data_IF_249687811136
#
_entry.id   IF_249687811136
#
_cell.length_a   1.000
_cell.length_b   1.000
_cell.length_c   1.000
_cell.angle_alpha   90.00
_cell.angle_beta   90.00
_cell.angle_gamma   90.00
#
_symmetry.space_group_name_H-M   'P 1'
#
loop_
_entity.id
_entity.type
_entity.pdbx_description
1 polymer ?
#
# COMPACT_ATOMS: atom_id res chain seq x y z
N UNK A 1 -0.23 26.71 3.32
CA UNK A 1 -1.96 26.63 3.21
C UNK A 1 -2.15 25.42 1.88
N UNK A 2 -1.88 25.85 0.94
CA UNK A 2 -1.81 24.69 -0.35
C UNK A 2 -2.03 23.45 0.04
N UNK A 3 -0.93 23.06 0.66
CA UNK A 3 -1.03 21.80 1.10
C UNK A 3 -1.81 20.91 1.53
N UNK A 4 -2.42 21.58 2.61
CA UNK A 4 -3.57 21.42 3.23
C UNK A 4 -4.67 21.02 2.40
N UNK A 5 -5.11 21.91 1.42
CA UNK A 5 -6.46 22.29 0.12
C UNK A 5 -5.73 20.96 -0.74
N UNK A 6 -4.62 21.05 -0.54
CA UNK A 6 -4.71 19.64 -2.04
C UNK A 6 -4.76 18.34 -1.05
N UNK A 7 -4.12 18.24 0.13
CA UNK A 7 -4.73 17.06 0.57
C UNK A 7 -6.28 16.54 0.59
N UNK A 8 -6.40 17.47 1.51
CA UNK A 8 -8.03 17.76 1.50
C UNK A 8 -8.79 17.10 0.11
N UNK A 9 -8.42 18.02 -0.60
CA UNK A 9 -9.19 17.78 -2.11
C UNK A 9 -8.78 16.79 -2.70
N UNK A 10 -7.45 16.63 -2.44
CA UNK A 10 -7.14 14.60 -3.02
C UNK A 10 -7.33 14.04 -2.41
N UNK A 11 -8.15 13.67 -1.37
CA UNK A 11 -8.60 12.56 -0.52
C UNK A 11 -10.03 12.52 -1.02
N UNK A 12 -10.63 13.89 -0.76
CA UNK A 12 -11.99 13.66 -1.64
C UNK A 12 -12.00 13.64 -2.87
N UNK A 13 -11.31 13.41 -3.91
CA UNK A 13 -11.34 12.93 -5.23
C UNK A 13 -11.34 11.42 -5.58
N UNK A 14 -10.53 10.83 -4.76
CA UNK A 14 -9.97 9.76 -4.38
C UNK A 14 -11.00 8.85 -4.28
N UNK A 15 -11.51 9.21 -3.44
CA UNK A 15 -13.22 9.02 -2.53
C UNK A 15 -14.56 8.74 -3.32
N UNK A 16 -14.15 9.85 -4.27
CA UNK A 16 -15.63 9.92 -5.37
C UNK A 16 -15.28 8.95 -6.34
N UNK A 17 -13.97 9.35 -7.41
CA UNK A 17 -14.00 8.95 -8.53
C UNK A 17 -12.70 7.71 -8.08
N UNK A 18 -12.40 7.83 -7.25
CA UNK A 18 -11.05 6.39 -7.62
C UNK A 18 -10.22 6.54 -8.32
N UNK A 19 -9.64 5.94 -9.49
CA UNK A 19 -8.33 6.14 -10.16
C UNK A 19 -9.54 5.58 -11.83
N UNK A 20 -9.63 6.82 -12.15
CA UNK A 20 -10.84 6.45 -13.12
C UNK A 20 -9.59 6.27 -14.79
N UNK A 21 -10.00 4.74 -15.47
CA UNK A 21 -9.12 4.27 -16.54
C UNK A 21 -8.58 4.80 -17.30
N UNK A 22 -9.19 5.96 -17.73
CA UNK A 22 -8.51 7.11 -18.74
C UNK A 22 -7.42 7.99 -18.65
N UNK A 23 -7.46 8.01 -17.15
CA UNK A 23 -6.41 9.13 -16.48
C UNK A 23 -5.08 8.15 -16.49
N UNK A 24 -4.04 8.22 -17.23
CA UNK A 24 -3.00 7.31 -16.68
C UNK A 24 -2.16 7.60 -15.54
N UNK A 25 -2.28 6.47 -14.65
CA UNK A 25 -1.88 6.60 -12.82
C UNK A 25 -0.63 6.69 -12.71
N UNK A 26 0.00 7.71 -12.15
CA UNK A 26 1.72 7.73 -12.04
C UNK A 26 2.47 6.47 -11.72
N UNK A 27 1.99 5.52 -11.12
CA UNK A 27 2.36 4.30 -10.35
C UNK A 27 2.78 3.33 -11.63
N UNK A 28 2.10 3.34 -12.87
CA UNK A 28 2.59 2.95 -14.00
C UNK A 28 3.55 3.74 -14.82
N UNK A 29 3.50 4.99 -14.41
CA UNK A 29 4.47 5.51 -15.45
C UNK A 29 6.00 5.42 -14.47
N UNK A 30 5.92 4.96 -13.30
CA UNK A 30 6.80 4.85 -12.27
C UNK A 30 7.27 3.12 -12.88
N UNK A 31 6.29 2.32 -12.98
CA UNK A 31 6.34 0.97 -13.10
C UNK A 31 7.62 0.49 -14.41
N UNK A 32 7.34 1.12 -15.15
CA UNK A 32 7.56 1.55 -16.50
C UNK A 32 9.16 1.91 -16.69
N UNK A 33 9.29 3.35 -15.40
CA UNK A 33 10.63 3.60 -15.12
C UNK A 33 11.51 2.97 -15.02
N UNK A 34 11.22 2.38 -13.30
CA UNK A 34 11.93 0.92 -13.35
C UNK A 34 12.05 -0.29 -13.78
N UNK A 35 11.37 -0.93 -14.69
CA UNK A 35 11.36 -1.95 -15.63
C UNK A 35 12.71 -1.46 -16.62
N UNK A 36 12.70 -0.35 -16.93
CA UNK A 36 13.77 0.60 -18.35
C UNK A 36 15.18 0.26 -17.26
N UNK A 37 14.84 1.12 -16.23
CA UNK A 37 16.22 1.18 -15.28
C UNK A 37 16.90 -0.29 -14.53
N UNK A 38 16.06 -1.02 -14.16
CA UNK A 38 16.63 -2.49 -13.72
C UNK A 38 17.43 -2.79 -15.36
N UNK A 39 16.77 -3.15 -16.34
CA UNK A 39 16.98 -3.17 -17.76
C UNK A 39 18.23 -2.80 -18.58
N UNK A 40 18.80 -1.15 -17.94
CA UNK A 40 19.49 0.02 -18.41
C UNK A 40 20.82 -0.90 -17.28
N UNK A 41 20.37 -1.03 -15.99
CA UNK A 41 21.61 -1.28 -14.94
C UNK A 41 22.29 -2.61 -15.30
N UNK A 42 21.48 -3.26 -15.28
CA UNK A 42 21.54 -5.12 -15.84
C UNK A 42 22.56 -5.30 -16.79
N UNK A 43 22.28 -4.46 -17.73
CA UNK A 43 23.61 -4.60 -19.14
C UNK A 43 24.59 -3.51 -18.66
N UNK A 44 24.98 -2.88 -17.58
CA UNK A 44 26.29 -1.76 -17.76
C UNK A 44 26.97 -2.50 -16.80
N UNK A 45 26.33 -3.33 -15.56
CA UNK A 45 27.14 -3.88 -14.19
C UNK A 45 27.16 -5.19 -14.67
N UNK A 46 28.14 -5.39 -13.81
CA UNK A 46 28.74 -7.31 -13.79
C UNK A 46 27.41 -7.94 -13.24
N UNK A 47 26.96 -8.87 -13.50
CA UNK A 47 25.62 -9.94 -13.00
C UNK A 47 27.00 -10.66 -11.61
N UNK A 48 27.39 -10.22 -10.94
CA UNK A 48 27.81 -10.69 -9.71
C UNK A 48 26.79 -9.96 -8.88
N UNK A 49 27.40 -10.65 -7.22
CA UNK A 49 26.42 -10.30 -6.24
C UNK A 49 26.68 -8.49 -5.73
N UNK A 50 27.96 -8.45 -5.96
CA UNK A 50 28.32 -6.72 -5.82
C UNK A 50 27.86 -6.30 -7.10
N UNK A 51 27.93 -6.36 -8.24
CA UNK A 51 27.30 -5.31 -9.45
C UNK A 51 25.83 -5.51 -9.45
N UNK A 52 24.81 -6.59 -8.69
CA UNK A 52 23.56 -6.53 -8.29
C UNK A 52 23.30 -5.34 -7.52
N UNK A 53 24.29 -5.61 -6.34
CA UNK A 53 23.33 -4.35 -5.11
C UNK A 53 23.76 -2.84 -5.67
N UNK A 54 24.86 -3.01 -6.59
CA UNK A 54 25.24 -1.30 -7.33
C UNK A 54 24.18 -1.33 -8.02
N UNK A 55 23.83 -2.06 -9.09
CA UNK A 55 22.54 -1.78 -9.44
C UNK A 55 21.57 -1.50 -8.80
N UNK A 56 20.66 -1.81 -7.85
CA UNK A 56 20.17 -1.84 -6.94
C UNK A 56 19.83 -0.88 -6.29
N UNK A 57 20.97 -0.70 -5.70
CA UNK A 57 21.42 0.99 -4.94
C UNK A 57 21.45 1.78 -5.31
N UNK A 58 21.43 1.96 -7.05
CA UNK A 58 21.53 3.00 -8.16
C UNK A 58 20.03 3.41 -8.03
N UNK A 59 19.10 2.19 -8.52
CA UNK A 59 17.94 2.37 -8.68
C UNK A 59 17.24 2.74 -7.53
N UNK A 60 17.59 2.51 -6.39
CA UNK A 60 16.85 2.98 -4.70
C UNK A 60 17.00 4.38 -4.40
N UNK A 61 18.20 4.87 -5.38
CA UNK A 61 18.31 6.22 -5.30
C UNK A 61 17.96 6.97 -6.58
N UNK A 62 17.98 6.98 -7.90
CA UNK A 62 17.55 7.42 -8.88
C UNK A 62 15.81 7.63 -8.93
N UNK A 63 15.34 6.72 -8.36
CA UNK A 63 13.74 6.37 -8.57
C UNK A 63 12.93 7.35 -7.59
N UNK A 64 13.34 7.54 -6.73
CA UNK A 64 12.72 8.57 -5.34
C UNK A 64 13.19 10.14 -5.87
N UNK A 65 14.38 9.97 -5.71
CA UNK A 65 15.04 11.42 -6.15
C UNK A 65 15.29 11.66 -7.59
N UNK A 66 14.59 10.84 -8.44
CA UNK A 66 14.39 11.44 -9.61
C UNK A 66 12.22 11.95 -9.59
N UNK A 67 11.23 11.31 -9.08
CA UNK A 67 10.46 11.26 -8.76
C UNK A 67 10.37 12.85 -8.11
N UNK A 68 10.92 12.97 -6.76
CA UNK A 68 10.88 13.88 -6.38
C UNK A 68 11.24 15.56 -6.85
N UNK A 69 12.34 15.18 -7.59
CA UNK A 69 12.58 16.52 -8.55
C UNK A 69 11.86 16.81 -9.57
N UNK A 70 11.31 15.53 -10.29
CA UNK A 70 10.18 15.90 -11.59
C UNK A 70 8.91 16.49 -11.28
N UNK A 71 8.34 15.82 -10.20
CA UNK A 71 6.84 16.14 -9.43
C UNK A 71 7.34 17.69 -9.14
N UNK A 72 8.16 17.94 -8.09
CA UNK A 72 8.54 18.87 -7.51
C UNK A 72 8.48 20.15 -8.39
N UNK A 73 9.48 20.10 -9.22
CA UNK A 73 9.86 20.62 -10.23
C UNK A 73 8.10 20.45 -11.26
N UNK A 74 7.71 20.26 -11.59
CA UNK A 74 6.64 20.22 -12.28
C UNK A 74 5.69 21.28 -11.78
N UNK A 75 5.44 21.06 -10.41
CA UNK A 75 4.22 21.99 -9.26
C UNK A 75 4.98 22.97 -9.45
N UNK A 76 5.78 23.38 -9.00
CA UNK A 76 6.77 24.82 -9.50
C UNK A 76 6.45 25.58 -11.03
N UNK A 77 7.21 25.02 -11.77
CA UNK A 77 6.94 25.71 -13.03
C UNK A 77 5.24 25.70 -13.09
N UNK A 78 4.69 24.78 -13.19
CA UNK A 78 3.52 25.52 -13.08
C UNK A 78 2.82 26.51 -12.81
N UNK A 79 2.61 26.51 -11.32
CA UNK A 79 2.77 27.65 -10.03
C UNK A 79 3.40 28.81 -10.68
N UNK A 80 4.62 29.11 -11.72
CA UNK A 80 4.88 30.45 -11.88
C UNK A 80 4.68 30.32 -13.15
N UNK A 81 3.82 29.96 -14.38
CA UNK A 81 2.86 30.42 -14.64
C UNK A 81 1.57 30.44 -14.50
N UNK A 82 0.89 30.22 -13.43
CA UNK A 82 0.20 30.50 -12.38
C UNK A 82 -0.19 29.75 -11.71
N UNK A 83 -0.75 30.32 -10.13
CA UNK A 83 -0.60 29.79 -9.21
C UNK A 83 -1.81 28.51 -8.94
N UNK A 84 -3.23 28.82 -10.00
CA UNK A 84 -3.93 27.66 -10.01
C UNK A 84 -3.86 26.35 -10.40
N UNK A 85 -3.12 26.80 -11.91
CA UNK A 85 -2.35 24.99 -12.41
C UNK A 85 -1.13 24.56 -11.18
N UNK A 86 -0.14 25.55 -10.47
CA UNK A 86 0.47 24.61 -9.83
C UNK A 86 -0.34 23.56 -8.32
N UNK A 87 -1.45 24.67 -8.46
CA UNK A 87 -2.49 23.81 -7.01
C UNK A 87 -3.60 22.98 -7.80
N UNK A 88 -3.15 22.85 -8.78
CA UNK A 88 -4.51 21.74 -9.84
C UNK A 88 -3.36 20.74 -9.89
N UNK A 89 -2.13 20.57 -10.10
CA UNK A 89 -1.31 19.32 -10.50
C UNK A 89 -1.28 18.82 -8.93
N UNK A 90 -1.01 19.69 -7.62
CA UNK A 90 -0.62 19.57 -6.48
C UNK A 90 -1.89 18.20 -6.31
N UNK A 91 -3.44 18.90 -6.36
CA UNK A 91 -4.59 18.62 -6.01
C UNK A 91 -4.54 17.05 -6.74
N UNK A 92 -4.26 16.90 -8.12
CA UNK A 92 -4.62 15.93 -9.04
C UNK A 92 -3.36 14.83 -8.62
N UNK A 93 -2.40 14.98 -7.84
CA UNK A 93 -1.22 14.13 -7.50
C UNK A 93 -1.48 13.81 -6.33
N UNK A 94 -2.07 14.62 -5.31
CA UNK A 94 -2.36 14.10 -4.18
C UNK A 94 -3.53 13.26 -4.24
N UNK A 95 -4.51 13.03 -5.18
CA UNK A 95 -5.48 11.79 -5.51
C UNK A 95 -5.13 10.82 -6.05
N UNK A 96 -3.88 10.64 -6.96
CA UNK A 96 -3.36 9.73 -7.82
C UNK A 96 -2.63 9.35 -6.43
N UNK A 97 -1.78 9.75 -5.61
CA UNK A 97 -1.26 8.98 -4.48
C UNK A 97 -1.81 8.06 -3.70
N UNK A 98 -2.99 7.96 -3.71
CA UNK A 98 -4.18 7.43 -2.75
C UNK A 98 -4.33 6.00 -3.74
N UNK A 99 -4.80 5.14 -2.59
CA UNK A 99 -5.38 4.26 -3.61
C UNK A 99 -6.64 3.67 -3.09
N UNK A 100 -7.20 4.42 -1.78
CA UNK A 100 -8.38 3.72 -1.02
C UNK A 100 -9.59 3.27 -1.63
N UNK A 101 -10.32 4.20 -2.86
CA UNK A 101 -11.01 3.89 -3.47
C UNK A 101 -10.53 2.73 -4.40
N UNK A 102 -9.36 2.42 -5.10
CA UNK A 102 -9.27 1.35 -6.28
C UNK A 102 -9.29 -0.23 -5.54
N UNK A 103 -8.45 0.19 -3.97
CA UNK A 103 -8.53 -1.18 -3.04
C UNK A 103 -9.78 -1.82 -3.35
N UNK A 104 -11.03 -0.84 -2.55
CA UNK A 104 -11.97 -1.41 -1.82
C UNK A 104 -12.79 -1.64 -3.04
N UNK A 105 -12.98 -0.86 -4.60
CA UNK A 105 -13.78 -1.34 -5.51
C UNK A 105 -13.12 -3.11 -5.76
N UNK A 106 -11.91 -3.18 -6.21
CA UNK A 106 -10.95 -4.65 -6.69
C UNK A 106 -11.46 -5.45 -5.61
N UNK A 107 -11.48 -5.06 -4.15
CA UNK A 107 -11.57 -6.57 -3.35
C UNK A 107 -12.72 -6.48 -2.74
N UNK A 108 -13.78 -5.73 -3.47
CA UNK A 108 -15.48 -6.09 -3.55
C UNK A 108 -16.01 -6.65 -4.54
N UNK A 109 -15.02 -6.32 -5.81
CA UNK A 109 -14.69 -7.15 -6.89
C UNK A 109 -14.99 -9.00 -6.71
N UNK A 110 -14.18 -9.26 -5.42
CA UNK A 110 -13.45 -10.45 -5.08
C UNK A 110 -14.88 -11.19 -4.25
N UNK A 111 -15.44 -10.36 -3.61
CA UNK A 111 -16.43 -10.59 -2.64
C UNK A 111 -17.70 -10.76 -3.57
N UNK A 112 -17.96 -10.14 -4.49
CA UNK A 112 -19.18 -10.40 -5.96
C UNK A 112 -18.89 -11.64 -6.24
N UNK A 113 -17.92 -12.00 -7.06
CA UNK A 113 -17.63 -13.43 -7.53
C UNK A 113 -18.01 -14.45 -6.10
N UNK A 114 -17.51 -14.45 -4.87
CA UNK A 114 -17.52 -15.24 -3.88
C UNK A 114 -19.31 -15.22 -3.23
N UNK A 115 -20.01 -14.42 -3.49
CA UNK A 115 -21.31 -14.33 -3.62
C UNK A 115 -21.76 -14.91 -4.71
N UNK A 116 -21.18 -15.05 -5.69
CA UNK A 116 -22.05 -15.81 -6.94
C UNK A 116 -21.28 -17.30 -6.60
N UNK A 117 -20.77 -17.99 -6.10
CA UNK A 117 -19.89 -19.02 -5.95
C UNK A 117 -18.81 -19.26 -7.11
N UNK A 118 -18.48 -18.19 -7.68
CA UNK A 118 -17.74 -18.69 -8.98
C UNK A 118 -16.36 -18.58 -8.10
N UNK A 119 -15.65 -19.97 -8.19
CA UNK A 119 -14.18 -19.70 -7.15
C UNK A 119 -13.58 -19.66 -8.31
N UNK A 120 -13.19 -20.27 -9.36
CA UNK A 120 -12.43 -19.53 -10.35
C UNK A 120 -12.17 -18.12 -10.56
N UNK A 121 -13.56 -17.41 -10.70
CA UNK A 121 -13.55 -15.74 -11.21
C UNK A 121 -12.84 -14.99 -10.15
N UNK A 122 -13.54 -15.77 -8.11
CA UNK A 122 -12.95 -15.22 -7.35
C UNK A 122 -11.25 -15.35 -7.25
N UNK A 123 -10.42 -16.46 -7.93
CA UNK A 123 -9.41 -16.48 -7.54
C UNK A 123 -8.82 -15.75 -8.72
N UNK A 124 -9.25 -15.68 -9.89
CA UNK A 124 -8.96 -14.47 -10.63
C UNK A 124 -8.76 -12.86 -10.40
N UNK A 125 -9.82 -12.60 -9.54
CA UNK A 125 -10.53 -11.27 -9.30
C UNK A 125 -9.02 -10.80 -7.74
N UNK A 126 -8.81 -11.91 -7.33
CA UNK A 126 -7.72 -11.76 -6.28
C UNK A 126 -6.76 -12.06 -6.21
N UNK A 127 -6.16 -12.53 -7.61
CA UNK A 127 -4.83 -12.48 -8.01
C UNK A 127 -4.78 -11.28 -9.09
N UNK A 128 -5.10 -10.13 -9.03
CA UNK A 128 -5.02 -8.66 -9.26
C UNK A 128 -5.04 -7.65 -8.33
N UNK A 129 -4.44 -8.01 -7.34
CA UNK A 129 -4.33 -7.21 -5.84
C UNK A 129 -3.31 -8.29 -4.75
N UNK A 130 -3.30 -9.29 -4.91
CA UNK A 130 -1.72 -10.11 -4.08
C UNK A 130 -0.61 -10.16 -4.93
N UNK A 131 0.32 -10.80 -4.42
CA UNK A 131 1.33 -11.07 -5.41
C UNK A 131 1.61 -12.81 -4.89
N UNK A 132 1.14 -13.16 -4.42
CA UNK A 132 1.10 -14.97 -4.58
C UNK A 132 0.36 -15.70 -5.17
N UNK A 133 0.69 -17.02 -5.53
CA UNK A 133 0.05 -17.78 -6.66
C UNK A 133 -1.70 -17.86 -5.94
N UNK A 134 -2.56 -17.74 -7.01
CA UNK A 134 -4.18 -17.97 -6.46
C UNK A 134 -4.26 -19.02 -7.36
N UNK A 135 -4.55 -19.92 -7.65
CA UNK A 135 -4.92 -20.96 -8.97
C UNK A 135 -5.24 -21.87 -7.75
N UNK A 136 -4.67 -22.28 -6.88
CA UNK A 136 -4.70 -23.63 -6.16
C UNK A 136 -5.58 -22.93 -4.59
N UNK A 137 -5.77 -21.42 -4.73
CA UNK A 137 -6.48 -20.81 -3.21
C UNK A 137 -8.08 -21.87 -2.75
N UNK A 138 -8.01 -22.26 -1.77
CA UNK A 138 -9.17 -22.79 -1.48
C UNK A 138 -10.42 -21.29 -1.56
N UNK A 139 -11.30 -21.46 -0.80
CA UNK A 139 -12.60 -20.16 -1.07
C UNK A 139 -12.00 -19.42 0.30
N UNK A 140 -11.58 -19.94 1.42
CA UNK A 140 -11.39 -19.33 2.85
C UNK A 140 -10.02 -18.67 2.38
N UNK A 141 -8.85 -19.35 1.73
CA UNK A 141 -7.46 -18.59 1.10
C UNK A 141 -7.90 -17.74 0.23
N UNK A 142 -8.85 -17.35 -0.29
CA UNK A 142 -9.35 -16.20 -1.12
C UNK A 142 -9.52 -15.19 -0.66
N UNK A 143 -10.27 -15.82 0.36
CA UNK A 143 -11.06 -14.28 1.65
C UNK A 143 -10.24 -13.90 1.93
N UNK A 144 -8.90 -14.50 2.72
CA UNK A 144 -8.29 -14.25 3.72
C UNK A 144 -6.68 -13.69 3.20
N UNK A 145 -6.76 -14.28 1.93
CA UNK A 145 -5.78 -13.11 1.18
C UNK A 145 -6.31 -12.21 0.67
N UNK A 146 -7.62 -11.69 0.22
CA UNK A 146 -8.29 -10.06 -0.06
C UNK A 146 -8.54 -9.51 1.56
N UNK A 147 -8.49 -10.42 2.69
CA UNK A 147 -8.68 -9.26 3.88
C UNK A 147 -7.31 -8.30 4.16
N UNK A 148 -6.07 -9.74 3.63
CA UNK A 148 -4.50 -9.13 4.47
C UNK A 148 -4.27 -8.34 3.30
N UNK A 149 -4.70 -7.84 2.09
CA UNK A 149 -4.09 -7.49 1.06
C UNK A 149 -4.93 -5.79 1.37
N UNK A 150 -6.54 -5.69 1.94
CA UNK A 150 -6.87 -4.74 2.13
C UNK A 150 -6.26 -3.92 3.49
N UNK A 151 -5.76 -4.98 4.65
CA UNK A 151 -5.37 -4.39 5.81
C UNK A 151 -3.83 -3.61 5.74
N UNK A 152 -3.02 -4.40 5.15
CA UNK A 152 -1.65 -4.02 4.29
C UNK A 152 -1.43 -2.71 3.82
N UNK A 153 -2.50 -2.91 2.17
CA UNK A 153 -2.30 -1.68 2.18
C UNK A 153 -2.92 -0.43 2.29
N UNK A 154 -4.36 -0.59 3.34
CA UNK A 154 -4.48 0.43 4.16
C UNK A 154 -3.55 1.39 4.74
N UNK A 155 -2.17 0.93 5.00
CA UNK A 155 -1.07 1.56 5.36
C UNK A 155 -0.27 2.39 4.49
N UNK A 156 -0.14 1.49 3.05
CA UNK A 156 0.72 1.48 2.10
C UNK A 156 0.11 2.19 0.97
N UNK A 157 -0.70 2.05 1.03
CA UNK A 157 -1.85 2.78 -0.19
C UNK A 157 -2.62 4.02 0.22
N UNK A 158 -2.60 4.00 1.38
CA UNK A 158 -3.98 5.28 2.60
C UNK A 158 -2.68 6.20 3.15
N UNK A 159 -2.88 5.79 4.41
CA UNK A 159 -1.63 6.17 5.45
C UNK A 159 -0.33 6.51 5.53
N UNK A 160 0.03 5.69 4.81
CA UNK A 160 1.71 6.14 4.50
C UNK A 160 1.87 7.65 3.27
N UNK A 161 0.71 7.46 2.07
CA UNK A 161 0.67 8.32 1.49
C UNK A 161 0.12 9.61 2.02
N UNK A 162 -0.87 9.87 3.04
CA UNK A 162 -1.23 11.00 3.72
C UNK A 162 -0.50 11.24 4.97
N UNK A 163 0.23 10.56 5.08
CA UNK A 163 1.62 11.00 6.12
C UNK A 163 3.03 12.06 5.26
N UNK A 164 2.82 11.51 4.32
CA UNK A 164 4.09 11.98 3.18
C UNK A 164 3.75 13.04 2.56
N UNK A 165 2.06 13.30 2.12
CA UNK A 165 1.33 14.35 2.31
C UNK A 165 1.56 15.39 2.69
N UNK A 166 1.54 15.18 4.39
CA UNK A 166 1.28 16.24 5.37
C UNK A 166 2.90 16.70 5.49
N UNK A 167 3.82 16.18 5.14
CA UNK A 167 5.13 16.17 5.30
C UNK A 167 5.64 17.53 3.71
N UNK A 168 4.80 17.16 2.69
CA UNK A 168 6.03 17.82 1.49
C UNK A 168 4.52 18.09 0.74
N UNK A 169 3.18 17.74 0.16
CA UNK A 169 2.17 17.48 -0.28
C UNK A 169 2.90 16.07 -0.89
N UNK A 170 1.60 16.49 -2.89
CA UNK A 170 2.28 15.08 -3.28
C UNK A 170 3.68 15.14 -4.11
N UNK A 171 4.64 16.14 -4.06
CA UNK A 171 6.15 15.76 -4.62
C UNK A 171 6.00 14.29 -3.68
N UNK A 172 6.13 14.37 -2.31
CA UNK A 172 6.65 13.77 -1.18
C UNK A 172 5.71 12.20 -1.56
N UNK A 173 4.58 12.75 -1.07
CA UNK A 173 3.60 10.90 -1.47
C UNK A 173 4.04 10.24 -3.13
N UNK A 174 4.33 11.18 -3.95
CA UNK A 174 4.77 10.27 -5.20
C UNK A 174 6.34 9.69 -5.08
N UNK A 175 6.57 10.41 -4.12
CA UNK A 175 8.52 9.80 -3.91
C UNK A 175 8.05 8.54 -3.21
N UNK A 176 7.14 8.56 -2.15
CA UNK A 176 6.57 7.31 -1.62
C UNK A 176 6.26 6.21 -2.13
N UNK A 177 5.68 6.81 -3.02
CA UNK A 177 4.69 5.75 -4.29
C UNK A 177 5.73 5.18 -4.65
N UNK A 178 6.74 6.00 -5.47
CA UNK A 178 8.09 5.29 -6.26
C UNK A 178 8.75 4.44 -5.37
N UNK A 179 9.29 4.95 -3.87
CA UNK A 179 9.87 3.55 -3.21
C UNK A 179 8.88 2.24 -2.85
N UNK A 180 7.37 2.24 -2.62
CA UNK A 180 6.60 1.67 -2.56
C UNK A 180 6.25 0.60 -3.39
N UNK A 181 6.52 1.26 -4.98
CA UNK A 181 6.22 0.49 -5.98
C UNK A 181 7.64 -0.38 -6.15
N UNK A 182 9.02 0.28 -6.02
CA UNK A 182 10.15 0.01 -6.10
C UNK A 182 10.02 -2.03 -5.53
N UNK A 183 9.71 -1.67 -4.45
CA UNK A 183 9.61 -2.98 -3.79
C UNK A 183 8.72 -3.91 -3.98
N UNK A 184 7.31 -3.18 -4.28
CA UNK A 184 5.96 -4.40 -4.97
C UNK A 184 6.85 -4.96 -6.32
N UNK A 185 7.87 -4.48 -7.13
CA UNK A 185 8.28 -5.28 -8.32
C UNK A 185 9.80 -5.81 -8.17
N UNK A 186 10.29 -5.24 -7.30
CA UNK A 186 12.22 -5.85 -7.60
C UNK A 186 12.35 -6.00 -5.94
N UNK A 187 11.65 -6.00 -4.87
CA UNK A 187 11.64 -6.51 -3.08
C UNK A 187 11.56 -8.39 -3.26
N UNK A 188 11.34 -8.68 -3.95
CA UNK A 188 11.23 -10.12 -3.95
C UNK A 188 12.67 -11.16 -3.40
N UNK A 189 12.64 -11.94 -2.66
CA UNK A 189 13.90 -12.77 -2.08
C UNK A 189 14.15 -13.94 -3.01
N UNK A 190 14.13 -13.84 -4.21
CA UNK A 190 13.56 -15.05 -5.17
C UNK A 190 15.13 -14.60 -6.24
N UNK A 191 15.84 -15.41 -6.49
CA UNK A 191 17.25 -15.85 -6.99
C UNK A 191 17.29 -14.20 -8.20
N UNK A 192 16.61 -14.28 -8.84
CA UNK A 192 16.27 -12.58 -9.84
C UNK A 192 16.71 -11.54 -8.91
N UNK A 193 16.11 -11.18 -7.65
CA UNK A 193 15.85 -9.89 -7.08
C UNK A 193 16.80 -10.28 -5.36
N UNK A 194 16.86 -11.32 -5.45
CA UNK A 194 17.78 -11.59 -3.57
C UNK A 194 18.76 -10.41 -3.62
N UNK A 195 19.73 -10.13 -4.43
CA UNK A 195 20.47 -8.87 -4.59
C UNK A 195 20.51 -7.59 -5.07
N UNK A 196 19.94 -7.28 -6.00
CA UNK A 196 19.20 -6.37 -7.10
C UNK A 196 18.48 -6.00 -5.84
N UNK A 197 16.95 -6.38 -5.65
CA UNK A 197 15.63 -6.08 -4.85
C UNK A 197 16.35 -4.85 -3.50
N UNK A 198 17.62 -5.70 -2.58
CA UNK A 198 17.73 -5.62 -1.59
C UNK A 198 17.28 -3.83 -0.87
N UNK A 199 17.82 -3.14 -1.73
CA UNK A 199 17.95 -1.85 -1.16
C UNK A 199 16.90 -1.32 -1.44
N UNK A 200 16.09 -1.54 -2.33
CA UNK A 200 14.55 -1.19 -2.95
C UNK A 200 13.49 -1.42 -1.99
N UNK A 201 13.89 -2.85 -0.91
CA UNK A 201 13.05 -3.28 -0.07
C UNK A 201 13.05 -2.55 1.79
N UNK A 202 14.30 -2.49 1.22
CA UNK A 202 15.15 -2.11 3.07
C UNK A 202 14.80 -0.52 2.90
N UNK A 203 14.48 0.50 1.99
CA UNK A 203 14.18 1.83 2.12
C UNK A 203 12.64 1.57 2.05
N UNK A 204 11.42 0.87 1.55
CA UNK A 204 10.52 0.56 1.63
C UNK A 204 10.25 0.49 3.15
N UNK A 205 11.03 -0.30 3.92
CA UNK A 205 10.98 -1.05 5.20
C UNK A 205 10.92 0.12 6.11
N UNK A 206 12.24 1.20 5.63
CA UNK A 206 12.46 2.39 6.44
C UNK A 206 11.56 3.37 6.33
N UNK A 207 10.95 3.50 4.95
CA UNK A 207 10.14 4.88 4.48
C UNK A 207 8.41 4.49 5.68
N UNK A 208 8.22 2.94 5.41
CA UNK A 208 6.84 2.90 6.13
C UNK A 208 7.09 2.11 6.95
N UNK A 209 8.32 2.07 7.92
CA UNK A 209 8.36 1.81 9.50
C UNK A 209 7.33 3.03 9.90
N UNK A 210 7.33 4.52 9.97
CA UNK A 210 5.93 5.51 11.26
C UNK A 210 4.91 4.69 10.77
N UNK A 211 4.59 4.97 9.60
CA UNK A 211 2.97 5.20 9.51
C UNK A 211 2.70 3.98 9.09
N UNK A 212 3.39 2.99 9.39
CA UNK A 212 2.71 1.40 9.17
C UNK A 212 2.07 1.22 10.58
N UNK A 213 2.55 2.11 11.82
CA UNK A 213 2.44 2.16 13.59
C UNK A 213 1.43 2.60 13.36
N UNK A 214 1.18 4.24 12.90
CA UNK A 214 0.36 5.26 12.77
C UNK A 214 -0.71 4.48 12.25
N UNK A 215 -0.71 3.76 11.15
CA UNK A 215 -1.74 2.95 10.49
C UNK A 215 -2.54 2.08 11.29
N UNK A 216 -2.03 1.24 12.01
CA UNK A 216 -2.47 -0.02 13.04
C UNK A 216 -3.19 0.73 13.99
N UNK A 217 -2.54 2.02 14.59
CA UNK A 217 -3.57 2.32 15.88
C UNK A 217 -4.45 3.11 15.73
N UNK A 218 -4.32 3.78 14.07
CA UNK A 218 -5.66 4.73 13.22
C UNK A 218 -7.05 3.28 12.86
N UNK A 219 -6.08 1.64 12.75
CA UNK A 219 -7.07 0.85 12.56
C UNK A 219 -8.12 0.34 13.50
N UNK A 220 -7.08 0.01 14.86
CA UNK A 220 -7.59 -0.25 16.35
C UNK A 220 -8.79 0.89 16.33
N UNK A 221 -8.46 2.11 16.28
CA UNK A 221 -9.26 3.18 16.53
C UNK A 221 -10.54 3.05 15.27
N UNK A 222 -10.56 2.87 14.34
CA UNK A 222 -11.36 2.61 13.20
C UNK A 222 -12.49 0.90 13.42
N UNK A 223 -11.83 0.11 14.43
CA UNK A 223 -12.52 -0.31 14.38
C UNK A 223 -13.66 -0.75 15.35
N UNK A 224 -13.42 0.19 15.98
CA UNK A 224 -14.31 0.88 17.26
C UNK A 224 -15.84 1.55 16.72
N UNK A 225 -15.47 2.40 15.79
CA UNK A 225 -16.28 2.99 15.17
C UNK A 225 -17.24 2.22 14.17
N UNK A 226 -16.33 0.54 13.58
CA UNK A 226 -17.58 0.18 12.50
C UNK A 226 -17.71 -0.90 13.28
N UNK A 227 -17.83 -0.67 14.79
CA UNK A 227 -18.74 -1.95 15.61
C UNK A 227 -17.90 -3.39 15.35
N UNK A 228 -16.65 -3.19 15.47
CA UNK A 228 -15.94 -4.14 15.86
C UNK A 228 -14.69 -4.13 16.87
N UNK A 229 -14.30 -5.42 16.93
CA UNK A 229 -13.19 -5.80 18.38
C UNK A 229 -12.61 -4.67 18.51
N UNK A 230 -12.39 -3.74 19.00
CA UNK A 230 -11.13 -2.58 18.99
C UNK A 230 -10.37 -3.44 20.53
N UNK A 231 -10.79 -4.25 20.98
CA UNK A 231 -10.09 -4.59 22.58
C UNK A 231 -8.81 -5.84 21.43
N UNK A 232 -9.82 -6.85 20.82
CA UNK A 232 -8.98 -7.84 20.20
C UNK A 232 -8.26 -6.78 19.54
N UNK A 233 -8.40 -5.99 18.40
CA UNK A 233 -7.63 -5.43 17.66
C UNK A 233 -6.20 -4.67 18.18
N UNK A 234 -6.54 -4.36 19.67
CA UNK A 234 -5.26 -3.92 20.23
C UNK A 234 -4.26 -5.25 20.71
N UNK A 235 -5.01 -6.45 21.28
CA UNK A 235 -4.38 -7.28 21.40
C UNK A 235 -3.54 -8.22 20.96
N UNK A 236 -4.14 -8.07 19.82
CA UNK A 236 -3.45 -9.20 18.52
C UNK A 236 -2.36 -7.97 18.17
N UNK A 237 -2.64 -7.00 17.82
CA UNK A 237 -1.69 -6.57 17.21
C UNK A 237 -0.32 -5.93 18.15
N UNK A 238 -1.02 -5.82 19.39
CA UNK A 238 0.65 -5.98 20.35
C UNK A 238 1.43 -7.16 20.45
N UNK A 239 0.70 -8.47 20.26
CA UNK A 239 1.09 -10.06 20.06
C UNK A 239 1.52 -10.15 18.86
N UNK A 240 1.37 -9.68 17.49
CA UNK A 240 1.48 -10.98 16.38
C UNK A 240 2.11 -9.27 15.48
N UNK A 241 2.22 -7.89 15.46
CA UNK A 241 2.65 -6.92 15.24
C UNK A 241 4.44 -7.36 14.26
N UNK A 242 4.98 -8.61 14.83
CA UNK A 242 5.91 -9.56 14.00
C UNK A 242 6.21 -10.36 13.35
N UNK A 243 4.86 -10.52 13.52
CA UNK A 243 5.39 -12.29 13.03
C UNK A 243 4.67 -12.01 10.80
N UNK A 244 5.96 -11.38 10.76
CA UNK A 244 5.23 -11.35 9.00
C UNK A 244 7.20 -11.08 8.74
N UNK A 245 7.68 -11.10 7.43
CA UNK A 245 8.96 -11.31 7.34
C UNK A 245 9.40 -9.73 7.37
N UNK A 246 8.18 -9.16 6.76
CA UNK A 246 8.40 -7.55 6.49
C UNK A 246 8.01 -6.87 8.02
N UNK A 247 8.83 -5.90 8.56
CA UNK A 247 8.82 -5.21 9.85
C UNK A 247 7.34 -4.49 9.73
N UNK A 248 6.75 -4.13 8.43
CA UNK A 248 5.06 -3.28 8.09
C UNK A 248 3.93 -4.12 8.13
N UNK A 249 3.99 -4.70 7.11
CA UNK A 249 2.76 -5.41 7.05
C UNK A 249 1.85 -6.14 8.27
N UNK A 250 2.68 -7.11 9.07
CA UNK A 250 2.13 -7.17 10.51
C UNK A 250 1.38 -6.19 11.29
N UNK A 251 1.69 -5.15 11.06
CA UNK A 251 0.98 -4.02 11.72
C UNK A 251 -0.45 -3.92 11.67
N UNK A 252 -0.81 -3.70 10.48
CA UNK A 252 -2.41 -4.09 10.11
C UNK A 252 -3.09 -4.80 10.04
N UNK A 253 -2.07 -5.56 9.80
CA UNK A 253 -2.97 -6.94 9.34
C UNK A 253 -3.62 -7.76 10.73
N UNK A 254 -2.34 -7.89 12.07
CA UNK A 254 -2.37 -7.83 13.24
C UNK A 254 -3.70 -7.43 13.94
N UNK A 255 -3.80 -5.98 13.38
CA UNK A 255 -5.18 -5.17 14.30
C UNK A 255 -6.41 -5.46 13.31
N UNK A 256 -6.65 -5.76 12.01
CA UNK A 256 -7.49 -6.38 11.45
C UNK A 256 -7.78 -7.55 11.71
N UNK A 257 -6.97 -8.90 12.20
CA UNK A 257 -6.93 -10.09 12.34
C UNK A 257 -7.69 -9.96 13.82
N UNK A 258 -6.98 -9.35 14.75
CA UNK A 258 -8.07 -8.95 16.23
C UNK A 258 -9.12 -8.47 15.83
N UNK A 259 -9.22 -7.24 15.04
CA UNK A 259 -10.69 -6.72 15.09
C UNK A 259 -12.11 -7.44 14.61
N UNK A 260 -11.73 -8.66 13.58
CA UNK A 260 -12.64 -9.88 13.25
C UNK A 260 -12.37 -11.00 13.45
N UNK A 261 -12.08 -11.23 14.59
CA UNK A 261 -11.58 -12.28 15.12
C UNK A 261 -11.20 -13.71 14.11
N UNK A 262 -10.61 -13.69 13.41
CA UNK A 262 -10.18 -14.57 12.20
C UNK A 262 -8.70 -14.47 12.38
N UNK A 263 -8.18 -15.72 11.64
CA UNK A 263 -6.57 -15.80 11.29
C UNK A 263 -6.41 -15.52 10.00
N UNK A 264 -5.43 -14.74 9.97
CA UNK A 264 -4.67 -14.29 8.92
C UNK A 264 -3.17 -14.99 8.90
N UNK A 265 -2.49 -14.59 7.42
CA UNK A 265 -1.37 -15.07 7.10
C UNK A 265 -1.29 -16.54 7.13
N UNK A 266 -0.04 -17.28 7.42
CA UNK A 266 -0.25 -18.61 7.13
C UNK A 266 1.02 -18.76 5.87
N UNK A 267 1.00 -20.31 5.83
CA UNK A 267 1.68 -20.42 4.92
C UNK A 267 1.41 -19.99 3.37
N UNK A 268 1.91 -19.96 2.39
CA UNK A 268 1.54 -19.15 1.07
C UNK A 268 2.51 -19.64 -0.14
N UNK A 269 2.27 -19.96 -1.32
CA UNK A 269 2.83 -20.13 -2.20
C UNK A 269 3.76 -18.82 -3.39
N UNK A 270 4.49 -18.43 -3.50
CA UNK A 270 5.07 -17.49 -4.62
C UNK A 270 5.64 -17.96 -5.76
N UNK A 271 5.62 -17.71 -6.92
CA UNK A 271 6.01 -18.06 -7.96
C UNK A 271 6.22 -19.81 -8.20
N UNK A 272 5.35 -20.49 -7.81
CA UNK A 272 5.84 -21.98 -7.60
C UNK A 272 6.26 -22.60 -6.65
N UNK A 273 7.12 -21.17 -5.43
CA UNK A 273 7.83 -21.94 -4.16
C UNK A 273 6.72 -22.03 -3.01
N UNK A 274 6.81 -22.96 -2.10
CA UNK A 274 6.22 -22.68 -0.67
C UNK A 274 7.17 -22.30 0.41
N UNK A 275 6.05 -21.26 1.45
CA UNK A 275 6.93 -20.47 1.89
C UNK A 275 5.68 -20.72 3.68
N UNK A 276 6.76 -21.60 4.38
CA UNK A 276 6.28 -21.46 5.71
C UNK A 276 6.13 -20.31 6.74
N UNK A 277 4.49 -19.95 6.41
CA UNK A 277 4.89 -18.30 7.50
C UNK A 277 4.18 -18.43 8.60
N UNK A 278 4.49 -17.58 9.50
CA UNK A 278 3.83 -17.89 10.93
C UNK A 278 2.51 -17.36 10.31
N UNK A 279 1.45 -17.68 11.50
CA UNK A 279 -0.14 -17.17 11.56
C UNK A 279 0.01 -15.79 12.36
N UNK A 280 -0.90 -14.55 11.97
CA UNK A 280 -1.17 -13.67 12.56
C UNK A 280 -2.79 -13.90 13.13
N UNK A 281 -3.37 -13.59 14.26
CA UNK A 281 -4.60 -13.50 14.65
C UNK A 281 -4.67 -14.97 15.42
N UNK A 282 -6.33 -15.26 16.08
CA UNK A 282 -6.57 -16.08 16.38
C UNK A 282 -7.74 -16.91 15.86
N UNK A 283 -8.08 -18.02 15.62
CA UNK A 283 -9.15 -18.44 14.79
C UNK A 283 -10.59 -18.62 15.56
N UNK A 284 -10.74 -17.75 16.23
CA UNK A 284 -12.07 -17.47 17.13
C UNK A 284 -13.08 -18.06 16.08
N UNK A 285 -13.42 -17.52 15.29
CA UNK A 285 -14.43 -17.82 13.59
C UNK A 285 -13.96 -18.40 12.48
N UNK A 286 -14.55 -18.93 11.61
CA UNK A 286 -14.32 -18.58 10.19
C UNK A 286 -14.28 -17.35 9.65
N UNK A 287 -13.69 -17.49 8.60
CA UNK A 287 -13.21 -16.33 7.76
C UNK A 287 -14.46 -16.31 7.09
N UNK A 288 -15.04 -15.27 6.52
CA UNK A 288 -16.57 -15.19 5.49
C UNK A 288 -15.91 -14.24 4.48
N UNK A 289 -16.85 -14.22 3.46
CA UNK A 289 -16.84 -13.85 2.71
C UNK A 289 -16.97 -11.50 2.68
N UNK A 290 -17.82 -11.29 3.48
CA UNK A 290 -18.22 -10.45 4.52
C UNK A 290 -17.19 -10.02 5.15
N UNK A 291 -15.95 -10.49 5.72
CA UNK A 291 -15.34 -9.85 6.36
C UNK A 291 -14.00 -9.55 5.58
N UNK A 292 -14.28 -9.09 3.96
CA UNK A 292 -13.66 -8.49 2.98
C UNK A 292 -14.30 -6.61 3.13
N UNK A 293 -15.60 -6.74 3.17
CA UNK A 293 -16.46 -5.64 3.51
C UNK A 293 -15.80 -4.84 4.67
N UNK A 294 -16.07 -5.74 5.87
CA UNK A 294 -15.64 -5.28 7.42
C UNK A 294 -14.35 -4.50 7.41
N UNK A 295 -13.30 -5.22 6.67
CA UNK A 295 -11.89 -4.83 6.20
C UNK A 295 -12.01 -3.31 5.54
N UNK A 296 -12.38 -3.24 4.31
CA UNK A 296 -12.99 -1.91 3.59
C UNK A 296 -13.49 -0.70 4.29
N UNK A 297 -14.55 -1.66 5.63
CA UNK A 297 -14.96 0.08 5.76
C UNK A 297 -14.22 -0.23 7.56
N UNK A 298 -13.20 -0.46 8.00
CA UNK A 298 -12.67 -0.37 8.49
C UNK A 298 -11.23 0.46 8.19
N UNK A 299 -10.70 1.02 7.11
CA UNK A 299 -9.48 0.68 5.94
C UNK A 299 -9.93 2.53 5.78
N UNK A 300 -11.55 2.46 5.45
CA UNK A 300 -12.04 3.75 4.86
C UNK A 300 -12.34 4.78 6.18
N UNK A 301 -12.40 4.16 7.55
CA UNK A 301 -12.72 4.76 8.49
C UNK A 301 -11.03 5.23 9.18
N UNK A 302 -10.15 4.15 8.93
CA UNK A 302 -8.78 5.04 9.29
C UNK A 302 -7.97 5.80 8.31
N UNK A 303 -8.67 5.86 7.25
CA UNK A 303 -8.53 6.47 6.31
C UNK A 303 -8.49 8.15 6.72
N UNK A 304 -10.24 8.16 7.13
CA UNK A 304 -10.93 9.39 7.67
C UNK A 304 -10.17 9.94 8.88
N UNK A 305 -9.82 9.25 9.60
CA UNK A 305 -9.07 9.21 10.67
C UNK A 305 -7.61 10.16 10.70
N UNK A 306 -6.99 9.42 9.78
CA UNK A 306 -5.60 9.66 9.25
C UNK A 306 -5.72 11.08 8.86
N UNK A 307 -6.67 11.28 7.56
CA UNK A 307 -6.67 12.50 7.15
C UNK A 307 -6.95 14.04 8.33
N UNK A 308 -8.17 13.52 9.01
CA UNK A 308 -7.63 14.70 10.46
C UNK A 308 -6.89 14.77 11.25
N UNK A 309 -5.98 13.68 11.02
CA UNK A 309 -4.86 13.88 11.79
C UNK A 309 -3.78 14.73 11.05
N UNK A 310 -3.56 14.49 10.03
CA UNK A 310 -2.63 15.15 9.01
C UNK A 310 -2.76 16.81 8.69
N UNK A 311 -4.34 16.59 8.67
CA UNK A 311 -5.20 18.16 8.19
C UNK A 311 -5.04 18.73 9.60
N UNK A 312 -5.16 18.57 10.93
CA UNK A 312 -4.93 18.80 12.06
C UNK A 312 -3.04 19.39 12.69
N UNK A 313 -2.48 18.26 12.15
CA UNK A 313 -1.20 19.10 11.89
C UNK A 313 -0.41 19.92 11.23
N UNK A 314 -1.03 19.78 10.26
CA UNK A 314 -0.82 20.88 8.64
C UNK A 314 -1.34 21.87 9.29
N UNK A 315 -2.16 22.10 9.82
CA UNK A 315 -2.97 23.44 10.91
C UNK A 315 -2.29 24.24 11.04
N UNK A 316 -1.73 23.36 12.21
CA UNK A 316 -1.19 24.10 13.47
C UNK A 316 0.31 24.57 12.87
N UNK A 317 1.30 23.35 11.91
CA UNK A 317 2.22 23.88 11.65
C UNK A 317 2.11 25.31 10.53
N UNK A 318 1.18 25.60 9.86
CA UNK A 318 0.81 26.75 8.96
C UNK A 318 0.77 26.12 7.20
#
# INVERSE_FOLDING_TARGET
MNILYAMLGGFALDWIFGDPAWLTHPVVIMGRAIAALESGLRKRLPQTPRGERLAGLTMAIVMPVGTLLLTGGVCRALAAVHPALGFAAELLWCAQALAATGLAQESTNVYRQLQKDDLPAARQAVGRIVGRDTEALTREGVIRAAVETVAENASDGVIAPLFYMMLGGAPLALTYKAVNTMDSMVGYKNERYLHFGRAAAKLDDAANYLPSRIAALLWVAAAALTGNDAKGAWRIWRRDRRNHASPNSAQTESACAGALGVQLAGPATYFGQYYDKPTIGDAARPIEPEDILRANRMMRAAGVLGLMAAAGIRWILG
#
